data_IF_565327758536
#
_entry.id   IF_565327758536
#
_cell.length_a   1.000
_cell.length_b   1.000
_cell.length_c   1.000
_cell.angle_alpha   90.00
_cell.angle_beta   90.00
_cell.angle_gamma   90.00
#
_symmetry.space_group_name_H-M   'P 1'
#
loop_
_entity.id
_entity.type
_entity.pdbx_description
1 polymer ?
#
# COMPACT_ATOMS: atom_id res chain seq x y z
N UNK A 1 -8.45 8.51 22.29
CA UNK A 1 -7.25 7.94 21.01
C UNK A 1 -6.49 8.59 21.57
N UNK A 2 -5.37 7.78 21.78
CA UNK A 2 -4.08 8.17 21.95
C UNK A 2 -3.08 8.69 20.71
N UNK A 3 -1.54 9.06 20.67
CA UNK A 3 -0.83 10.13 19.83
C UNK A 3 -0.92 8.72 18.61
N UNK A 4 -0.64 7.53 18.79
CA UNK A 4 -0.17 6.87 17.84
C UNK A 4 -1.31 5.65 17.38
N UNK A 5 -2.43 5.89 17.97
CA UNK A 5 -3.97 5.62 17.19
C UNK A 5 -3.89 6.55 16.28
N UNK A 6 -4.60 8.01 16.51
CA UNK A 6 -4.41 8.67 15.61
C UNK A 6 -3.24 8.60 14.20
N UNK A 7 -2.08 8.86 14.60
CA UNK A 7 -0.96 8.81 13.74
C UNK A 7 -1.51 7.46 12.94
N UNK A 8 -2.02 6.42 12.93
CA UNK A 8 -2.12 5.35 12.43
C UNK A 8 -3.19 5.30 11.32
N UNK A 9 -4.14 6.37 12.19
CA UNK A 9 -5.51 6.98 11.42
C UNK A 9 -5.62 7.59 10.17
N UNK A 10 -4.27 8.62 10.09
CA UNK A 10 -3.59 9.89 9.26
C UNK A 10 -3.01 9.07 8.09
N UNK A 11 -2.04 7.97 8.29
CA UNK A 11 -1.56 7.30 7.58
C UNK A 11 -2.35 6.40 6.70
N UNK A 12 -3.26 5.49 7.34
CA UNK A 12 -4.54 4.73 6.41
C UNK A 12 -5.25 6.08 5.66
N UNK A 13 -5.65 7.17 6.32
CA UNK A 13 -6.25 7.82 5.21
C UNK A 13 -5.07 8.59 3.95
N UNK A 14 -4.15 8.87 4.56
CA UNK A 14 -3.03 9.25 2.85
C UNK A 14 -2.90 7.77 2.49
N UNK A 15 -3.04 6.73 3.04
CA UNK A 15 -3.03 5.46 2.39
C UNK A 15 -4.42 5.39 0.80
N UNK A 16 -5.28 5.67 1.44
CA UNK A 16 -6.17 5.73 0.64
C UNK A 16 -6.04 7.13 -0.37
N UNK A 17 -5.44 8.32 -0.10
CA UNK A 17 -5.37 9.34 -1.23
C UNK A 17 -4.48 8.38 -2.30
N UNK A 18 -2.79 8.20 -1.93
CA UNK A 18 -2.49 7.62 -2.64
C UNK A 18 -2.54 6.27 -3.97
N UNK A 19 -3.51 5.72 -2.68
CA UNK A 19 -4.45 4.54 -3.56
C UNK A 19 -4.96 4.88 -4.76
N UNK A 20 -6.04 5.80 -4.65
CA UNK A 20 -6.66 6.83 -5.55
C UNK A 20 -6.01 7.13 -6.81
N UNK A 21 -4.83 8.03 -6.23
CA UNK A 21 -3.77 8.28 -7.05
C UNK A 21 -3.44 7.20 -8.31
N UNK A 22 -2.73 6.28 -7.43
CA UNK A 22 -2.40 4.97 -8.22
C UNK A 22 -3.36 4.46 -9.39
N UNK A 23 -4.47 4.33 -8.73
CA UNK A 23 -5.19 3.82 -9.98
C UNK A 23 -5.74 4.94 -11.26
N UNK A 24 -5.53 6.40 -10.56
CA UNK A 24 -5.59 7.03 -11.94
C UNK A 24 -4.12 7.19 -12.82
N UNK A 25 -3.46 6.95 -12.04
CA UNK A 25 -2.16 7.11 -12.64
C UNK A 25 -2.02 5.20 -14.09
N UNK A 26 -2.82 4.21 -13.26
CA UNK A 26 -2.59 3.36 -13.85
C UNK A 26 -3.15 3.04 -14.93
N UNK A 27 -4.76 3.56 -15.27
CA UNK A 27 -5.28 3.70 -15.64
C UNK A 27 -4.84 4.90 -17.20
N UNK A 28 -4.87 6.21 -16.65
CA UNK A 28 -4.22 7.19 -17.59
C UNK A 28 -2.60 6.31 -18.19
N UNK A 29 -1.73 5.50 -18.09
CA UNK A 29 -1.11 4.99 -18.61
C UNK A 29 -1.44 4.16 -19.74
N UNK A 30 -2.02 3.53 -19.21
CA UNK A 30 -2.88 2.49 -20.66
C UNK A 30 -3.37 3.40 -21.80
N UNK A 31 -3.79 4.18 -21.90
CA UNK A 31 -4.63 5.33 -22.47
C UNK A 31 -3.79 6.20 -23.23
N UNK A 32 -2.45 6.57 -21.96
CA UNK A 32 -0.95 7.94 -23.02
C UNK A 32 -0.08 7.36 -21.89
N UNK A 33 1.08 6.30 -22.56
CA UNK A 33 2.17 5.89 -22.43
C UNK A 33 3.05 7.04 -21.76
N UNK A 34 3.41 7.19 -20.72
CA UNK A 34 4.75 8.47 -20.48
C UNK A 34 3.91 9.74 -20.17
N UNK A 35 2.62 9.69 -19.75
CA UNK A 35 2.25 11.12 -19.49
C UNK A 35 2.00 10.43 -17.76
N UNK A 36 2.49 11.57 -16.90
CA UNK A 36 2.05 11.22 -15.78
C UNK A 36 3.39 11.64 -14.71
N UNK A 37 3.28 12.55 -13.63
CA UNK A 37 4.59 13.05 -12.92
C UNK A 37 4.97 11.76 -12.14
N UNK A 38 4.78 10.41 -12.19
CA UNK A 38 5.35 9.12 -12.04
C UNK A 38 6.60 9.16 -12.64
N UNK A 39 6.64 9.01 -13.85
CA UNK A 39 7.78 8.89 -14.92
C UNK A 39 8.96 10.34 -14.57
N UNK A 40 10.15 9.52 -13.88
CA UNK A 40 10.90 10.28 -13.58
C UNK A 40 11.67 10.09 -14.52
N UNK A 41 12.33 9.03 -15.17
CA UNK A 41 13.33 8.40 -16.04
C UNK A 41 13.01 6.88 -16.35
N UNK A 42 14.15 6.40 -16.93
CA UNK A 42 14.03 4.80 -17.74
C UNK A 42 13.70 3.49 -16.16
N UNK A 43 14.51 4.18 -15.06
CA UNK A 43 14.50 3.37 -13.94
C UNK A 43 12.86 3.79 -13.04
N UNK A 44 12.96 4.84 -12.71
CA UNK A 44 11.64 5.28 -11.82
C UNK A 44 10.22 5.55 -13.35
N UNK A 45 9.87 4.54 -13.52
CA UNK A 45 8.75 4.80 -14.14
C UNK A 45 7.48 4.00 -13.91
N UNK A 46 6.64 4.78 -13.47
CA UNK A 46 5.50 4.26 -13.17
C UNK A 46 4.30 3.45 -14.44
N UNK A 47 4.65 4.31 -15.86
CA UNK A 47 4.43 3.35 -16.72
C UNK A 47 5.01 1.71 -17.24
N UNK A 48 6.67 1.88 -17.03
CA UNK A 48 7.14 0.76 -16.65
C UNK A 48 6.94 -0.55 -16.43
N UNK A 49 6.47 -0.58 -15.16
CA UNK A 49 5.64 -1.25 -14.13
C UNK A 49 4.20 -1.48 -14.30
N UNK A 50 3.80 -0.48 -14.82
CA UNK A 50 2.01 -0.89 -15.21
C UNK A 50 2.15 -1.57 -16.78
N UNK A 51 3.10 -1.19 -17.42
CA UNK A 51 3.16 -2.02 -18.55
C UNK A 51 4.04 -3.55 -18.90
N UNK A 52 4.44 -3.86 -17.75
CA UNK A 52 5.07 -5.29 -17.62
C UNK A 52 4.21 -6.61 -17.45
N UNK A 53 3.10 -6.55 -17.34
CA UNK A 53 2.20 -7.23 -17.09
C UNK A 53 2.22 -8.53 -15.62
N UNK A 54 2.68 -7.40 -14.78
CA UNK A 54 2.85 -7.81 -12.99
C UNK A 54 2.05 -7.30 -12.31
N UNK A 55 1.49 -6.59 -12.90
CA UNK A 55 0.88 -5.07 -12.01
C UNK A 55 -0.86 -5.57 -11.78
N UNK A 56 -1.11 -7.06 -12.23
CA UNK A 56 -2.07 -7.55 -12.06
C UNK A 56 -1.80 -9.06 -10.66
N UNK A 57 -2.47 -9.36 -9.59
CA UNK A 57 -2.14 -10.47 -8.57
C UNK A 57 -3.41 -11.16 -8.68
N UNK A 58 -3.76 -12.90 -8.92
CA UNK A 58 -2.73 -13.42 -9.40
C UNK A 58 -2.31 -12.89 -10.71
N UNK A 59 -0.45 -13.33 -11.48
CA UNK A 59 0.02 -12.88 -12.75
C UNK A 59 -0.82 -13.50 -13.80
N UNK A 60 -1.47 -12.91 -14.83
CA UNK A 60 -2.08 -13.83 -15.91
C UNK A 60 -3.20 -12.85 -16.62
N UNK A 61 -3.99 -13.18 -17.10
CA UNK A 61 -5.53 -12.40 -17.84
C UNK A 61 -6.45 -12.28 -16.80
N UNK A 62 -6.18 -12.84 -16.28
CA UNK A 62 -7.62 -13.07 -14.98
C UNK A 62 -7.48 -12.26 -13.46
N UNK A 63 -6.25 -11.89 -13.48
CA UNK A 63 -5.50 -11.26 -12.40
C UNK A 63 -6.20 -10.01 -11.88
N UNK A 64 -6.36 -9.51 -11.09
CA UNK A 64 -7.12 -7.99 -10.68
C UNK A 64 -5.76 -7.17 -10.28
N UNK A 65 -5.70 -5.65 -10.62
CA UNK A 65 -5.10 -4.88 -10.74
C UNK A 65 -4.56 -4.34 -9.40
N UNK A 66 -3.10 -4.41 -8.89
CA UNK A 66 -2.73 -4.27 -7.70
C UNK A 66 -3.17 -2.53 -6.92
N UNK A 67 -3.87 -1.64 -7.62
CA UNK A 67 -4.63 -0.81 -7.23
C UNK A 67 -5.57 -1.14 -6.11
N UNK A 68 -6.16 -1.49 -7.01
CA UNK A 68 -7.64 -2.14 -6.40
C UNK A 68 -7.18 -2.55 -4.92
N UNK A 69 -6.09 -3.48 -4.60
CA UNK A 69 -6.10 -3.89 -3.21
C UNK A 69 -5.56 -2.88 -2.64
N UNK A 70 -5.14 -2.04 -2.70
CA UNK A 70 -4.70 -0.54 -2.09
C UNK A 70 -5.76 -0.18 -1.87
N UNK A 71 -7.00 0.31 -2.52
CA UNK A 71 -8.31 0.90 -2.47
C UNK A 71 -9.15 0.04 -1.55
N UNK A 72 -8.88 -1.55 -1.18
CA UNK A 72 -9.67 -2.17 -0.12
C UNK A 72 -9.16 -2.16 1.22
N UNK A 73 -7.46 -2.16 0.94
CA UNK A 73 -6.62 -2.40 1.87
C UNK A 73 -6.29 -1.19 2.80
N UNK A 74 -6.32 -0.21 2.03
CA UNK A 74 -6.22 1.13 3.20
C UNK A 74 -7.26 1.43 3.55
N UNK A 75 -8.47 1.83 3.32
CA UNK A 75 -9.71 2.17 4.32
C UNK A 75 -10.29 0.76 5.19
N UNK A 76 -9.94 -0.53 4.92
CA UNK A 76 -9.98 -1.53 6.13
C UNK A 76 -8.90 -0.96 6.92
N UNK A 77 -7.73 -0.93 6.65
CA UNK A 77 -6.75 -0.43 7.73
C UNK A 77 -7.45 0.71 8.71
N UNK A 78 -8.18 2.00 7.83
CA UNK A 78 -8.40 3.26 8.61
C UNK A 78 -9.95 2.80 9.29
N UNK A 79 -10.81 1.38 9.42
CA UNK A 79 -11.92 1.02 9.97
C UNK A 79 -11.56 0.11 10.99
N UNK A 80 -10.21 -0.76 10.74
CA UNK A 80 -9.65 -1.32 11.79
C UNK A 80 -9.01 -0.24 12.69
N UNK A 81 -8.33 0.76 12.82
CA UNK A 81 -7.64 1.61 13.09
C UNK A 81 -8.18 2.53 13.95
N UNK A 82 -9.64 2.82 13.65
CA UNK A 82 -10.42 3.85 14.69
C UNK A 82 -10.80 2.34 15.38
N UNK A 83 -11.10 1.69 15.55
CA UNK A 83 -11.49 0.61 16.34
C UNK A 83 -10.56 0.03 17.12
N UNK A 84 -9.43 0.30 16.84
CA UNK A 84 -7.89 -0.03 17.42
C UNK A 84 -7.79 1.00 18.43
N UNK A 85 -8.10 2.43 17.91
CA UNK A 85 -7.79 3.19 18.73
C UNK A 85 -8.38 3.24 20.24
N UNK A 86 -10.12 3.10 19.91
CA UNK A 86 -10.73 3.77 21.25
C UNK A 86 -10.43 2.57 22.34
N UNK A 87 -10.95 3.38 23.29
CA UNK A 87 -10.45 2.70 24.74
C UNK A 87 -11.41 1.33 24.80
N UNK A 88 -12.48 1.05 24.21
CA UNK A 88 -13.39 -0.18 24.41
C UNK A 88 -13.70 -1.02 23.34
N UNK A 89 -12.09 -0.94 23.01
CA UNK A 89 -11.75 -1.54 20.97
C UNK A 89 -11.63 -2.84 21.75
N UNK A 90 -13.10 -3.35 20.52
CA UNK A 90 -13.07 -4.59 20.02
C UNK A 90 -11.90 -5.12 19.33
N UNK A 91 -10.97 -4.31 18.98
CA UNK A 91 -9.54 -5.02 18.49
C UNK A 91 -8.72 -4.55 19.25
N UNK A 92 -7.42 -5.84 19.30
CA UNK A 92 -6.61 -6.14 19.92
C UNK A 92 -5.22 -5.67 19.22
N UNK A 93 -4.17 -5.41 20.00
CA UNK A 93 -3.27 -5.50 19.04
C UNK A 93 -2.60 -6.58 18.72
N UNK A 94 -2.95 -7.60 19.55
CA UNK A 94 -2.44 -9.16 18.78
C UNK A 94 -3.21 -9.45 17.60
N UNK A 95 -4.60 -8.91 17.28
CA UNK A 95 -5.44 -8.95 15.99
C UNK A 95 -4.70 -8.33 14.39
N UNK A 96 -4.19 -6.74 15.63
CA UNK A 96 -3.80 -5.96 14.12
C UNK A 96 -2.82 -6.32 13.60
N UNK A 97 -1.48 -6.51 14.69
CA UNK A 97 -0.16 -7.55 14.03
C UNK A 97 -0.26 -7.99 12.71
N UNK A 98 -0.35 -9.10 13.23
CA UNK A 98 -1.20 -10.56 12.31
C UNK A 98 -1.78 -9.72 10.87
N UNK A 99 -2.21 -9.04 10.84
CA UNK A 99 -3.83 -8.51 9.80
C UNK A 99 -2.35 -7.83 9.02
N UNK A 100 -1.75 -6.52 9.88
CA UNK A 100 -0.84 -6.08 8.83
C UNK A 100 0.61 -6.94 8.46
N UNK A 101 1.08 -8.04 9.14
CA UNK A 101 2.14 -8.80 8.59
C UNK A 101 1.91 -9.16 7.08
N UNK A 102 0.34 -9.86 6.91
CA UNK A 102 -0.37 -10.20 5.71
C UNK A 102 -0.03 -9.21 4.54
N UNK A 103 0.05 -7.84 4.57
CA UNK A 103 0.39 -6.89 3.47
C UNK A 103 1.50 -6.82 3.86
N UNK A 104 2.09 -6.72 4.62
CA UNK A 104 3.60 -6.83 4.70
C UNK A 104 4.48 -7.66 4.00
N UNK A 105 4.25 -8.74 3.70
CA UNK A 105 4.47 -10.59 3.27
C UNK A 105 4.39 -10.01 1.73
N UNK A 106 2.77 -9.01 1.08
CA UNK A 106 2.41 -8.76 0.04
C UNK A 106 3.58 -7.99 -0.52
N UNK A 107 3.63 -7.01 0.10
CA UNK A 107 4.64 -5.35 -0.18
C UNK A 107 5.69 -5.78 -0.53
N UNK A 108 6.20 -7.36 0.30
CA UNK A 108 7.68 -7.50 0.22
C UNK A 108 8.01 -8.71 -1.67
N UNK A 109 6.95 -9.56 -1.90
CA UNK A 109 6.66 -9.91 -2.94
C UNK A 109 6.72 -9.02 -4.19
N UNK A 110 5.78 -7.70 -3.95
CA UNK A 110 6.13 -6.65 -4.95
C UNK A 110 7.19 -5.61 -4.79
N UNK A 111 8.36 -5.41 -3.75
CA UNK A 111 9.57 -5.53 -4.29
C UNK A 111 9.98 -6.03 -4.47
N UNK A 112 10.08 -7.44 -4.54
CA UNK A 112 10.82 -8.42 -5.35
C UNK A 112 9.92 -8.01 -7.12
N UNK A 113 9.35 -8.46 -7.17
CA UNK A 113 9.19 -8.73 -8.54
C UNK A 113 9.35 -6.21 -9.37
N UNK A 114 9.65 -5.91 -8.51
CA UNK A 114 10.21 -4.46 -8.87
C UNK A 114 12.03 -4.51 -9.20
N UNK A 115 12.48 -5.10 -8.10
CA UNK A 115 13.76 -5.31 -8.26
C UNK A 115 14.06 -6.42 -9.13
N UNK A 116 13.83 -7.41 -9.26
CA UNK A 116 14.44 -8.64 -9.78
C UNK A 116 13.70 -9.18 -11.12
N UNK A 117 12.60 -8.55 -11.38
CA UNK A 117 11.73 -9.14 -12.65
C UNK A 117 11.43 -7.93 -13.46
N UNK A 118 10.88 -6.47 -12.66
CA UNK A 118 10.47 -5.55 -13.89
C UNK A 118 11.92 -4.70 -13.97
N UNK A 119 13.03 -4.32 -13.14
CA UNK A 119 14.14 -3.86 -13.19
C UNK A 119 13.67 -2.65 -13.27
N UNK A 120 12.74 -1.87 -12.55
CA UNK A 120 11.39 -0.58 -12.88
C UNK A 120 10.96 -0.46 -11.29
N UNK A 121 11.02 0.91 -10.95
CA UNK A 121 10.36 1.31 -9.70
C UNK A 121 9.73 2.36 -10.01
N UNK A 122 8.51 1.86 -9.17
CA UNK A 122 7.14 2.65 -9.25
C UNK A 122 7.34 3.18 -7.82
N UNK A 123 7.63 4.84 -7.75
CA UNK A 123 7.64 5.74 -7.18
C UNK A 123 5.60 5.99 -6.03
N UNK A 124 4.77 5.67 -6.37
CA UNK A 124 4.12 5.68 -5.91
C UNK A 124 3.27 4.38 -5.53
N UNK A 125 3.85 3.33 -5.98
CA UNK A 125 3.41 2.14 -5.49
C UNK A 125 4.88 1.54 -4.05
N UNK A 126 6.04 2.31 -4.38
CA UNK A 126 7.02 2.52 -2.81
C UNK A 126 6.25 3.49 -1.94
N UNK A 127 5.87 4.28 -1.86
CA UNK A 127 5.02 5.06 -1.20
C UNK A 127 4.02 4.43 0.19
N UNK A 128 3.26 3.54 -1.06
CA UNK A 128 2.16 2.55 -0.63
C UNK A 128 2.46 1.32 0.08
N UNK A 129 4.10 0.86 0.26
CA UNK A 129 4.76 -0.20 0.84
C UNK A 129 5.22 0.43 2.57
N UNK A 130 6.28 1.75 2.01
CA UNK A 130 6.52 3.04 2.89
C UNK A 130 5.14 2.65 4.28
N UNK A 131 3.98 3.65 3.51
CA UNK A 131 3.00 3.47 4.58
C UNK A 131 2.25 2.21 5.35
N UNK A 132 2.57 1.29 4.67
CA UNK A 132 1.94 -0.24 5.40
C UNK A 132 3.23 -0.30 6.28
N UNK A 133 4.67 -0.51 5.98
CA UNK A 133 5.67 -0.35 6.86
C UNK A 133 5.71 0.49 8.32
N UNK A 134 5.27 1.83 7.92
CA UNK A 134 5.37 2.83 8.80
C UNK A 134 3.77 2.58 9.93
N UNK A 135 3.04 1.90 9.30
CA UNK A 135 1.20 1.39 9.87
C UNK A 135 1.40 0.38 10.80
N UNK A 136 2.21 -0.60 9.85
CA UNK A 136 3.06 -1.60 11.05
C UNK A 136 3.80 -1.70 12.35
N UNK A 137 4.70 -0.69 12.14
CA UNK A 137 6.07 -0.05 13.29
C UNK A 137 5.33 0.42 13.98
N UNK A 138 3.81 1.61 13.99
CA UNK A 138 3.20 2.27 15.04
C UNK A 138 2.06 0.96 15.97
N UNK A 139 1.66 -0.02 14.70
CA UNK A 139 0.65 -0.86 15.83
C UNK A 139 1.76 -1.80 16.65
N UNK A 140 3.01 -2.07 16.44
CA UNK A 140 3.62 -2.49 17.38
C UNK A 140 4.38 -2.27 18.33
N UNK A 141 4.61 -0.21 17.78
CA UNK A 141 5.03 -0.13 19.55
C UNK A 141 3.80 0.28 20.62
N UNK A 142 2.39 0.36 19.81
CA UNK A 142 1.36 0.22 20.68
C UNK A 142 0.98 -0.79 21.45
N UNK A 143 1.55 -2.54 20.77
CA UNK A 143 1.71 -3.63 21.49
C UNK A 143 2.57 -4.01 22.36
N UNK A 144 3.98 -3.43 22.04
CA UNK A 144 5.35 -3.76 22.60
C UNK A 144 5.61 -2.37 23.51
N UNK A 145 5.30 -1.55 23.54
CA UNK A 145 5.76 -0.36 23.60
C UNK A 145 5.18 -0.13 25.48
N UNK A 146 6.18 0.57 26.02
CA UNK A 146 6.23 1.19 27.52
C UNK A 146 4.60 1.75 27.87
#
# INVERSE_FOLDING_TARGET
>A
MDRLSKAFIVLAAVGIAVAIYHGYDEVTAYSAPGTGICNINNVFSCASVFNSGYTKFPPGTYGVDLYVYGLIWFPLMLLLGVRFGRKTGTISGEVMVPVLMVGNVFTLYLWYLEIAVIHAYCPVCISMYVLNYAMTALAMTKLFGP
#
